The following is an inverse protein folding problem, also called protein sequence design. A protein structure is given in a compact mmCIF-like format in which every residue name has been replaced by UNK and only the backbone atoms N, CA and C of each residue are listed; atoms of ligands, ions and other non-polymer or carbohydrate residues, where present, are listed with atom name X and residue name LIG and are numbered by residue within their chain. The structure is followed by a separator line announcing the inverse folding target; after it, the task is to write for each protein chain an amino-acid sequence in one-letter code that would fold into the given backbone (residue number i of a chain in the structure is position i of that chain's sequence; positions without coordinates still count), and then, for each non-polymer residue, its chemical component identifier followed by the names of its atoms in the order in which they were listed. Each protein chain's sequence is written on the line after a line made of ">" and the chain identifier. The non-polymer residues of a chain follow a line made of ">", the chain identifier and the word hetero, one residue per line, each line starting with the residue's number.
data_IF_281163107961
#
_entry.id   IF_281163107961
#
_cell.length_a   1.000
_cell.length_b   1.000
_cell.length_c   1.000
_cell.angle_alpha   90.00
_cell.angle_beta   90.00
_cell.angle_gamma   90.00
#
_symmetry.space_group_name_H-M   'P 1'
#
loop_
_entity.id
_entity.type
_entity.pdbx_description
1 polymer ?
#
# COMPACT_ATOMS: atom_id res chain seq x y z
N UNK A 1 3.04 32.11 8.82
CA UNK A 1 1.67 31.58 9.78
C UNK A 1 1.69 30.12 9.96
N UNK A 2 1.16 30.08 11.13
CA UNK A 2 0.60 28.14 11.19
C UNK A 2 0.03 27.58 10.10
N UNK A 3 0.74 26.92 9.65
CA UNK A 3 -0.38 26.10 8.55
C UNK A 3 -1.78 25.59 9.46
N UNK A 4 -2.86 25.99 8.62
CA UNK A 4 -4.53 25.56 9.21
C UNK A 4 -4.61 24.17 9.33
N UNK A 5 -4.50 23.84 10.11
CA UNK A 5 -4.97 22.59 10.67
C UNK A 5 -5.85 21.56 9.64
N UNK A 6 -5.64 20.60 8.95
CA UNK A 6 -6.70 19.99 8.08
C UNK A 6 -7.31 18.61 8.93
N UNK A 7 -8.13 18.14 8.40
CA UNK A 7 -8.05 16.45 8.75
C UNK A 7 -7.90 15.62 7.80
N UNK A 8 -7.15 14.70 8.39
CA UNK A 8 -6.76 14.00 7.46
C UNK A 8 -7.06 12.28 6.75
N UNK A 9 -8.98 12.64 7.19
CA UNK A 9 -9.63 11.95 5.54
C UNK A 9 -9.97 12.72 4.74
N UNK A 10 -10.65 13.66 5.46
CA UNK A 10 -11.52 14.63 4.11
C UNK A 10 -10.25 16.22 3.27
N UNK A 11 -9.55 16.56 4.55
CA UNK A 11 -8.46 17.36 3.84
C UNK A 11 -8.87 18.69 4.17
N UNK A 12 -10.67 19.02 4.53
CA UNK A 12 -10.88 19.97 4.85
C UNK A 12 -10.25 20.74 5.92
N UNK A 13 -10.39 21.73 5.59
CA UNK A 13 -9.70 22.72 6.86
C UNK A 13 -10.58 23.08 8.42
N UNK A 14 -10.69 22.60 9.59
CA UNK A 14 -11.21 22.54 10.86
C UNK A 14 -11.78 24.58 10.81
N UNK A 15 -13.06 24.57 10.74
CA UNK A 15 -13.70 26.37 10.68
C UNK A 15 -14.50 26.24 11.65
N UNK A 16 -14.38 25.34 12.74
CA UNK A 16 -15.18 25.09 14.06
C UNK A 16 -15.94 24.48 14.21
N UNK A 17 -16.18 23.16 13.10
CA UNK A 17 -16.88 22.06 13.27
C UNK A 17 -16.08 20.91 14.59
N UNK A 18 -17.37 20.16 15.10
CA UNK A 18 -16.70 19.05 16.14
C UNK A 18 -15.48 18.22 15.39
N UNK A 19 -14.08 18.39 16.39
CA UNK A 19 -13.49 17.00 16.47
C UNK A 19 -12.43 16.17 16.85
N UNK A 20 -12.14 15.01 17.22
CA UNK A 20 -11.65 13.96 17.83
C UNK A 20 -10.14 13.63 17.15
N UNK A 21 -9.89 12.86 18.28
CA UNK A 21 -8.42 12.37 17.72
C UNK A 21 -8.39 10.73 17.02
N UNK A 22 -7.44 10.84 15.84
CA UNK A 22 -7.91 9.50 15.46
C UNK A 22 -6.79 8.62 15.21
N UNK A 23 -6.33 7.73 15.66
CA UNK A 23 -5.47 6.71 15.55
C UNK A 23 -5.00 6.40 14.47
N UNK A 24 -4.11 6.57 13.90
CA UNK A 24 -3.48 5.86 12.38
C UNK A 24 -3.52 4.52 12.80
N UNK A 25 -3.02 4.04 13.66
CA UNK A 25 -3.25 2.38 14.06
C UNK A 25 -4.22 2.38 15.11
N UNK A 26 -5.04 1.20 14.70
CA UNK A 26 -6.37 1.54 15.47
C UNK A 26 -6.07 0.87 16.98
N UNK A 27 -7.02 1.42 18.23
CA UNK A 27 -6.54 1.34 19.39
C UNK A 27 -6.52 -0.70 19.44
N UNK A 28 -6.99 -0.71 19.10
CA UNK A 28 -7.33 -2.65 19.44
C UNK A 28 -5.69 -2.95 18.91
N UNK A 29 -5.26 -3.00 17.99
CA UNK A 29 -4.01 -3.24 17.23
C UNK A 29 -2.94 -2.68 18.75
N UNK A 30 -3.13 -1.58 18.82
CA UNK A 30 -2.27 -0.76 20.01
C UNK A 30 -2.49 -1.72 21.66
N UNK A 31 -3.43 -2.23 21.88
CA UNK A 31 -3.94 -3.38 22.68
C UNK A 31 -3.16 -4.87 21.95
N UNK A 32 -3.51 -5.69 20.87
CA UNK A 32 -2.99 -6.76 20.51
C UNK A 32 -1.75 -6.73 20.57
N UNK A 33 -0.72 -6.10 19.89
CA UNK A 33 0.35 -5.55 19.90
C UNK A 33 1.32 -5.27 20.87
N UNK A 34 0.18 -4.56 22.25
CA UNK A 34 1.01 -4.39 23.21
C UNK A 34 1.99 -3.53 23.00
N UNK A 35 1.85 -2.27 22.29
CA UNK A 35 1.95 -0.76 22.27
C UNK A 35 2.03 0.08 22.76
N UNK A 36 1.07 -0.18 24.04
CA UNK A 36 0.76 1.40 24.90
C UNK A 36 1.92 1.85 25.64
N UNK A 37 2.76 1.66 26.03
CA UNK A 37 4.41 2.26 26.36
C UNK A 37 5.59 2.06 25.21
N UNK A 38 5.23 1.50 24.21
CA UNK A 38 6.39 1.00 22.95
C UNK A 38 6.31 2.54 21.92
N UNK A 39 8.01 2.46 21.75
CA UNK A 39 8.20 3.54 20.87
C UNK A 39 8.58 3.26 19.73
N UNK A 40 8.74 3.60 18.20
CA UNK A 40 9.52 3.24 17.19
C UNK A 40 10.42 4.07 17.00
N UNK A 41 11.37 3.78 16.35
CA UNK A 41 12.21 4.93 15.75
C UNK A 41 11.62 5.52 14.19
N UNK A 42 11.34 6.51 14.10
CA UNK A 42 10.74 6.86 12.76
C UNK A 42 11.97 7.78 11.95
N UNK A 43 12.35 7.46 10.62
CA UNK A 43 13.35 7.75 10.13
C UNK A 43 12.39 8.95 9.26
N UNK A 44 12.31 9.77 9.04
CA UNK A 44 11.31 10.82 8.38
C UNK A 44 11.98 12.64 8.04
N UNK A 45 12.08 12.30 6.56
CA UNK A 45 12.70 13.93 6.11
C UNK A 45 14.13 13.76 6.77
N UNK A 46 15.45 13.09 7.15
CA UNK A 46 16.62 13.15 7.52
C UNK A 46 16.49 13.71 8.99
N UNK A 47 15.70 13.20 9.38
CA UNK A 47 15.18 13.23 11.31
C UNK A 47 14.83 11.89 11.50
N UNK A 48 15.83 11.80 12.76
CA UNK A 48 15.45 10.54 13.26
C UNK A 48 15.09 10.86 14.52
N UNK A 49 13.36 9.92 15.10
CA UNK A 49 13.07 10.35 16.31
C UNK A 49 12.21 9.22 16.66
N UNK A 50 12.08 8.79 18.13
CA UNK A 50 11.18 7.94 18.44
C UNK A 50 9.71 8.46 18.82
N UNK A 51 9.18 7.92 18.08
CA UNK A 51 7.52 7.76 17.78
C UNK A 51 6.84 7.30 18.88
N UNK A 52 5.74 6.99 20.30
CA UNK A 52 5.09 6.51 20.79
C UNK A 52 3.88 6.10 20.32
N UNK A 53 3.98 4.76 19.61
CA UNK A 53 3.15 4.39 18.78
C UNK A 53 1.78 4.55 19.25
N UNK A 54 1.38 4.51 20.08
CA UNK A 54 -0.34 4.67 20.98
C UNK A 54 -0.40 6.07 20.86
N UNK A 55 0.66 7.31 20.15
CA UNK A 55 0.75 8.77 19.83
C UNK A 55 0.20 8.76 18.08
N UNK A 56 0.56 7.75 17.42
CA UNK A 56 0.41 7.94 15.94
C UNK A 56 -0.84 8.25 15.42
N UNK A 57 -0.91 9.32 15.06
CA UNK A 57 -2.64 9.77 15.22
C UNK A 57 -2.78 11.17 14.48
N UNK A 58 -3.58 11.72 14.13
CA UNK A 58 -3.90 13.33 13.79
C UNK A 58 -5.34 13.52 14.66
N UNK A 59 -5.54 15.45 14.44
CA UNK A 59 -6.92 15.47 14.88
C UNK A 59 -7.90 15.48 13.32
N UNK A 60 -9.07 14.98 13.76
CA UNK A 60 -9.68 14.95 12.33
C UNK A 60 -11.28 15.23 12.82
N UNK A 61 -12.20 15.34 11.94
CA UNK A 61 -13.52 15.97 11.81
C UNK A 61 -14.37 14.59 12.63
N UNK A 62 -15.19 14.80 14.02
CA UNK A 62 -15.86 14.24 14.29
C UNK A 62 -16.79 12.90 13.45
N UNK A 63 -17.20 13.65 12.31
CA UNK A 63 -18.63 12.84 10.99
C UNK A 63 -17.61 11.65 10.49
N UNK A 64 -15.91 12.63 10.59
CA UNK A 64 -15.58 11.13 9.06
C UNK A 64 -14.61 10.26 10.23
N UNK A 65 -14.42 10.24 11.60
CA UNK A 65 -14.03 9.55 12.40
C UNK A 65 -15.50 8.41 12.63
N UNK A 66 -16.45 9.19 13.15
CA UNK A 66 -17.52 8.15 13.15
C UNK A 66 -17.85 7.55 11.80
N UNK A 67 -17.73 8.16 10.55
CA UNK A 67 -18.32 6.75 9.33
C UNK A 67 -16.53 5.65 9.20
N UNK A 68 -15.75 6.02 10.20
CA UNK A 68 -14.52 5.18 10.04
C UNK A 68 -14.67 3.51 11.12
N UNK A 69 -15.23 4.38 12.03
CA UNK A 69 -14.98 3.73 13.57
C UNK A 69 -15.53 2.04 12.99
N UNK A 70 -16.40 1.82 11.94
CA UNK A 70 -17.01 0.85 11.34
C UNK A 70 -16.25 -0.40 10.95
N UNK A 71 -15.31 0.54 10.14
CA UNK A 71 -14.14 0.08 9.00
C UNK A 71 -13.36 -0.49 10.21
N UNK A 72 -13.16 -0.06 11.20
CA UNK A 72 -11.74 -0.57 12.16
C UNK A 72 -12.43 -1.93 12.58
N UNK A 73 -13.65 -1.65 13.44
CA UNK A 73 -14.46 -3.08 14.37
C UNK A 73 -14.35 -3.92 12.99
N UNK A 74 -14.75 -4.17 11.92
CA UNK A 74 -14.81 -4.58 10.82
C UNK A 74 -13.50 -5.56 10.77
N UNK A 75 -12.51 -4.61 10.42
CA UNK A 75 -11.02 -4.93 10.42
C UNK A 75 -10.11 -5.91 11.44
N UNK A 76 -10.91 -5.72 12.43
CA UNK A 76 -10.45 -6.56 13.75
C UNK A 76 -11.29 -7.92 13.27
N UNK A 77 -12.19 -7.71 13.29
CA UNK A 77 -13.06 -9.11 12.93
C UNK A 77 -11.91 -10.13 11.92
N UNK A 78 -11.80 -9.63 11.06
CA UNK A 78 -11.09 -10.09 9.80
C UNK A 78 -9.56 -10.28 10.34
N UNK A 79 -8.88 -9.32 10.88
CA UNK A 79 -7.77 -9.74 11.96
C UNK A 79 -7.73 -11.12 12.37
N UNK A 80 -8.22 -11.32 13.54
CA UNK A 80 -8.92 -12.41 14.54
C UNK A 80 -9.64 -13.48 13.73
N UNK A 81 -9.89 -13.85 12.71
CA UNK A 81 -10.35 -14.81 11.58
C UNK A 81 -8.50 -15.08 10.92
N UNK A 82 -8.37 -14.29 10.30
CA UNK A 82 -6.77 -14.70 10.36
C UNK A 82 -6.00 -15.47 11.22
N UNK A 83 -6.07 -14.92 12.21
CA UNK A 83 -5.01 -15.38 13.74
C UNK A 83 -6.05 -16.95 14.15
N UNK A 84 -7.07 -16.86 13.73
CA UNK A 84 -7.78 -18.07 14.27
C UNK A 84 -8.34 -19.13 13.73
N UNK A 85 -7.47 -19.22 12.36
CA UNK A 85 -7.61 -20.70 10.96
C UNK A 85 -9.10 -19.80 10.82
N UNK A 86 -9.63 -18.77 10.56
CA UNK A 86 -10.76 -18.99 9.83
C UNK A 86 -10.98 -18.66 8.52
N UNK A 87 -11.45 -19.09 7.80
CA UNK A 87 -11.84 -18.94 6.21
C UNK A 87 -12.55 -17.31 5.60
N UNK A 88 -11.78 -16.54 5.08
CA UNK A 88 -12.12 -15.23 4.45
C UNK A 88 -12.94 -15.69 3.73
N UNK A 89 -14.16 -14.54 3.68
CA UNK A 89 -14.99 -14.37 2.59
C UNK A 89 -14.60 -12.98 1.84
N UNK A 90 -15.76 -13.01 0.65
CA UNK A 90 -15.64 -11.60 0.03
C UNK A 90 -15.44 -10.50 0.49
N UNK A 91 -16.33 -10.41 1.75
CA UNK A 91 -16.56 -9.66 2.36
C UNK A 91 -15.21 -8.74 3.35
N UNK A 92 -14.62 -10.52 3.80
CA UNK A 92 -13.68 -10.15 4.77
C UNK A 92 -12.67 -9.29 3.72
N UNK A 93 -12.62 -9.78 2.80
CA UNK A 93 -11.03 -9.25 1.60
C UNK A 93 -11.30 -7.65 1.36
N UNK A 94 -12.80 -7.33 1.11
CA UNK A 94 -12.59 -6.15 1.09
C UNK A 94 -12.16 -4.93 2.31
N UNK A 95 -12.59 -5.69 3.38
CA UNK A 95 -12.70 -4.73 4.85
C UNK A 95 -11.27 -4.64 5.22
N UNK A 96 -10.21 -5.87 4.20
CA UNK A 96 -9.06 -5.88 4.82
C UNK A 96 -8.26 -5.24 4.20
N UNK A 97 -8.48 -4.87 2.55
CA UNK A 97 -8.10 -3.79 1.75
C UNK A 97 -8.55 -2.23 1.91
N UNK A 98 -9.98 -1.90 2.22
CA UNK A 98 -10.07 -1.51 2.64
C UNK A 98 -9.18 -0.18 3.97
N UNK A 99 -9.08 -1.25 5.26
CA UNK A 99 -8.49 -1.05 6.20
C UNK A 99 -6.65 -0.63 6.30
N UNK A 100 -6.36 -1.79 5.18
CA UNK A 100 -4.88 -1.46 4.71
C UNK A 100 -4.84 -0.59 3.81
N UNK A 101 -5.28 0.35 3.31
CA UNK A 101 -5.49 1.84 2.36
C UNK A 101 -5.47 2.60 3.25
N UNK A 102 -6.48 2.54 4.31
CA UNK A 102 -6.86 3.39 5.69
C UNK A 102 -4.96 3.52 6.19
N UNK A 103 -4.70 2.31 6.55
CA UNK A 103 -3.27 2.69 7.47
C UNK A 103 -2.08 3.16 6.61
N UNK A 104 -2.48 2.62 5.53
CA UNK A 104 -0.81 2.95 4.29
C UNK A 104 -1.17 5.05 4.36
N UNK A 105 -2.56 5.01 3.48
CA UNK A 105 -2.74 6.73 3.28
C UNK A 105 -2.35 7.39 4.61
N UNK A 106 -3.13 6.81 5.98
CA UNK A 106 -3.04 7.38 7.35
C UNK A 106 -1.45 7.50 7.31
N UNK A 107 -0.83 6.42 7.26
CA UNK A 107 0.56 6.72 8.10
C UNK A 107 1.31 8.03 6.77
N UNK A 108 1.34 7.64 5.42
CA UNK A 108 1.92 8.79 4.92
C UNK A 108 1.43 10.31 5.25
N UNK A 109 0.33 10.60 5.47
CA UNK A 109 0.18 12.13 5.82
C UNK A 109 0.32 11.91 7.21
N UNK A 110 0.66 11.57 8.53
CA UNK A 110 1.22 11.63 9.84
C UNK A 110 2.79 12.00 9.35
N UNK A 111 3.42 11.03 8.72
CA UNK A 111 4.54 10.96 8.38
C UNK A 111 5.24 12.52 8.18
N UNK A 112 4.06 12.94 7.00
CA UNK A 112 4.39 14.09 6.39
C UNK A 112 4.35 15.37 6.89
N UNK A 113 2.65 15.12 8.25
CA UNK A 113 3.24 15.90 9.09
C UNK A 113 4.43 16.35 10.14
N UNK A 114 4.71 14.96 10.60
CA UNK A 114 5.76 15.08 11.50
C UNK A 114 7.31 15.39 10.81
N UNK A 115 7.37 15.35 9.34
CA UNK A 115 8.31 16.02 8.55
C UNK A 115 8.50 17.50 8.80
N UNK A 116 10.29 17.92 8.84
CA UNK A 116 10.75 19.36 8.78
C UNK A 116 9.66 20.04 7.70
N UNK A 117 9.25 21.32 8.55
CA UNK A 117 8.65 22.04 7.36
C UNK A 117 8.71 22.35 5.90
N UNK A 118 10.23 22.09 5.82
CA UNK A 118 10.77 22.77 4.41
C UNK A 118 10.94 21.35 3.50
N UNK A 119 10.43 20.23 4.58
CA UNK A 119 10.44 18.81 3.33
C UNK A 119 9.05 18.06 3.61
N UNK A 120 8.12 19.02 3.98
CA UNK A 120 6.65 18.86 4.11
C UNK A 120 5.94 18.91 2.28
N UNK A 121 5.61 18.03 1.90
CA UNK A 121 4.86 17.61 1.00
C UNK A 121 3.41 18.43 0.67
N UNK A 122 3.12 19.25 -0.13
CA UNK A 122 1.27 19.23 0.28
C UNK A 122 0.69 18.17 -0.48
N UNK A 123 -0.31 17.56 0.85
CA UNK A 123 -1.28 16.29 0.11
C UNK A 123 -2.13 16.27 -0.89
N UNK A 124 -2.26 15.85 -1.71
CA UNK A 124 -2.78 16.30 -2.92
C UNK A 124 -4.26 15.13 -2.72
N UNK A 125 -4.28 14.46 -1.66
CA UNK A 125 -4.94 13.46 -1.24
C UNK A 125 -5.20 13.18 -0.20
N UNK A 126 -6.46 12.91 0.63
CA UNK A 126 -6.69 11.93 1.98
C UNK A 126 -7.05 10.86 1.70
N UNK A 127 -7.59 10.12 3.37
CA UNK A 127 -7.82 8.69 3.68
C UNK A 127 -8.95 8.26 2.23
N UNK A 128 -9.90 9.17 2.80
CA UNK A 128 -11.00 8.95 1.80
C UNK A 128 -11.05 9.27 0.33
N UNK A 129 -10.53 10.03 -0.32
CA UNK A 129 -9.89 10.07 -1.63
C UNK A 129 -9.07 9.11 -1.81
N UNK A 130 -8.68 8.21 -1.42
CA UNK A 130 -7.85 7.19 -1.85
C UNK A 130 -8.19 5.98 -1.76
N UNK A 131 -8.61 5.53 -0.75
CA UNK A 131 -9.36 4.23 -0.05
C UNK A 131 -10.51 3.48 -1.57
N UNK A 132 -9.82 2.57 -1.74
CA UNK A 132 -9.99 1.55 -2.83
C UNK A 132 -10.29 2.69 -4.24
N UNK A 133 -9.52 3.60 -4.66
CA UNK A 133 -9.32 4.27 -6.08
C UNK A 133 -8.74 3.77 -6.93
N UNK A 134 -7.50 2.85 -6.52
CA UNK A 134 -6.90 2.11 -7.26
C UNK A 134 -6.41 0.89 -7.44
N UNK A 135 -5.95 -0.33 -8.37
CA UNK A 135 -5.79 -1.38 -7.88
C UNK A 135 -4.78 -1.41 -6.63
N UNK A 136 -5.48 -2.90 -5.72
CA UNK A 136 -5.03 -2.99 -4.48
C UNK A 136 -4.83 -5.27 -3.72
N UNK A 137 -3.96 -4.78 -3.65
CA UNK A 137 -3.22 -6.33 -3.59
C UNK A 137 -2.41 -6.38 -1.79
N UNK A 138 -2.99 -7.22 -0.98
CA UNK A 138 -2.32 -7.71 0.19
C UNK A 138 -1.87 -9.29 -0.10
N UNK A 139 -0.38 -9.09 0.49
CA UNK A 139 0.04 -10.11 0.41
C UNK A 139 0.10 -10.29 2.23
N UNK A 140 0.04 -11.59 2.55
CA UNK A 140 -0.45 -11.93 4.16
C UNK A 140 0.99 -13.47 4.52
N UNK A 141 1.64 -13.06 5.32
CA UNK A 141 1.96 -14.10 6.29
C UNK A 141 1.56 -14.64 7.41
N UNK A 142 1.06 -15.70 7.67
CA UNK A 142 0.99 -15.71 9.26
C UNK A 142 1.93 -16.82 9.50
N UNK A 143 2.73 -16.68 10.78
CA UNK A 143 3.55 -17.63 11.19
C UNK A 143 3.49 -18.18 12.54
N UNK A 144 4.06 -18.73 13.10
CA UNK A 144 3.68 -19.76 14.65
C UNK A 144 3.66 -18.41 15.62
N UNK A 145 2.94 -18.40 16.78
CA UNK A 145 2.93 -17.50 17.57
C UNK A 145 4.42 -17.59 18.38
N UNK A 146 5.03 -18.71 18.24
CA UNK A 146 5.85 -18.70 18.68
C UNK A 146 7.50 -18.48 18.52
N UNK A 147 7.39 -17.91 17.00
CA UNK A 147 8.34 -17.37 16.04
C UNK A 147 8.68 -15.96 15.81
N UNK A 148 7.73 -15.37 16.08
CA UNK A 148 8.07 -14.25 16.32
C UNK A 148 6.98 -13.00 17.51
N UNK A 149 7.73 -12.20 17.96
CA UNK A 149 7.64 -11.48 19.15
C UNK A 149 6.39 -10.50 18.97
N UNK A 150 5.64 -10.45 20.21
CA UNK A 150 4.77 -9.75 20.00
C UNK A 150 5.57 -7.95 20.03
N UNK A 151 4.48 -7.34 19.24
CA UNK A 151 4.50 -5.64 18.73
C UNK A 151 4.50 -5.31 17.49
N UNK A 152 4.83 -4.25 16.72
CA UNK A 152 4.57 -4.07 15.60
C UNK A 152 5.61 -3.44 14.87
N UNK A 153 5.97 -3.55 13.48
CA UNK A 153 6.87 -3.49 12.95
C UNK A 153 6.57 -2.83 11.32
N UNK A 154 7.25 -1.80 10.90
CA UNK A 154 6.73 -1.40 9.40
C UNK A 154 7.94 -1.81 8.56
N UNK A 155 7.23 -1.52 7.21
CA UNK A 155 8.25 -1.28 5.99
C UNK A 155 7.79 -0.86 4.98
N UNK A 156 8.71 -0.43 3.90
CA UNK A 156 8.28 0.28 2.80
C UNK A 156 7.95 1.72 2.95
N UNK A 157 8.49 2.04 4.29
CA UNK A 157 8.64 3.76 4.81
C UNK A 157 9.50 4.86 4.21
N UNK A 158 10.25 4.01 3.14
CA UNK A 158 10.97 4.89 2.39
C UNK A 158 11.07 6.51 1.95
N UNK A 159 12.03 6.74 1.27
CA UNK A 159 12.11 8.29 0.61
C UNK A 159 11.00 8.13 -0.34
N UNK A 160 10.74 6.82 -0.67
CA UNK A 160 10.18 6.88 -2.03
C UNK A 160 8.42 6.56 -1.63
N UNK A 161 8.42 6.33 -0.67
CA UNK A 161 6.85 6.74 0.09
C UNK A 161 6.10 7.46 0.22
N UNK A 162 6.78 8.74 0.81
CA UNK A 162 6.44 9.71 0.91
C UNK A 162 6.16 10.47 -1.06
N UNK A 163 6.85 10.02 -1.64
CA UNK A 163 6.36 10.87 -3.05
C UNK A 163 4.93 9.92 -3.53
N UNK A 164 5.15 8.52 -3.70
CA UNK A 164 4.05 7.48 -3.65
C UNK A 164 4.08 6.73 -2.79
N UNK A 165 2.55 6.82 -2.13
CA UNK A 165 2.47 5.77 -0.58
C UNK A 165 2.00 4.24 -1.49
N UNK A 166 2.70 4.23 -2.19
CA UNK A 166 1.92 3.15 -2.65
C UNK A 166 1.96 1.15 -2.38
N UNK A 167 3.18 1.09 -1.52
CA UNK A 167 3.32 0.15 -0.74
C UNK A 167 3.77 0.48 0.68
N UNK A 168 3.30 -0.25 1.44
CA UNK A 168 3.76 -0.67 2.68
C UNK A 168 3.39 -2.09 3.01
N UNK A 169 4.48 -2.18 4.09
CA UNK A 169 4.46 -3.72 5.26
C UNK A 169 4.03 -3.00 6.70
N UNK A 170 3.65 -4.10 6.86
CA UNK A 170 3.48 -4.39 8.84
C UNK A 170 3.01 -5.62 9.28
N UNK A 171 4.15 -6.03 10.26
CA UNK A 171 3.78 -7.22 10.71
C UNK A 171 3.60 -6.56 12.43
N UNK A 172 2.40 -7.39 12.33
CA UNK A 172 1.89 -7.50 14.15
C UNK A 172 1.27 -8.92 14.45
N UNK A 173 2.34 -9.07 15.58
CA UNK A 173 2.57 -10.37 16.31
C UNK A 173 3.37 -11.25 15.44
N UNK A 174 2.34 -12.15 14.79
CA UNK A 174 2.94 -13.28 13.99
C UNK A 174 2.37 -13.35 12.90
N UNK A 175 1.90 -12.03 12.33
CA UNK A 175 0.97 -11.54 11.19
C UNK A 175 1.58 -10.80 10.19
N UNK A 176 2.08 -10.61 9.01
CA UNK A 176 2.80 -9.94 7.96
C UNK A 176 1.40 -9.53 6.69
N UNK A 177 1.45 -7.94 6.73
CA UNK A 177 0.18 -7.35 5.51
C UNK A 177 1.39 -6.82 4.75
N UNK A 178 1.17 -6.58 3.79
CA UNK A 178 1.92 -6.18 2.95
C UNK A 178 1.04 -5.48 1.97
N UNK A 179 0.60 -4.55 1.92
CA UNK A 179 -0.17 -3.38 1.18
C UNK A 179 0.23 -2.98 -0.09
N UNK A 180 0.01 -3.19 -1.32
CA UNK A 180 0.18 -2.35 -2.56
C UNK A 180 -0.70 -2.18 -3.50
N UNK A 181 -0.73 -1.01 -3.87
CA UNK A 181 -1.49 -0.26 -4.54
C UNK A 181 -1.45 1.31 -5.66
N UNK A 182 -1.66 0.60 -6.36
CA UNK A 182 -1.47 1.28 -7.84
C UNK A 182 -2.29 1.72 -8.91
N UNK A 183 -2.36 2.75 -9.34
CA UNK A 183 -3.62 2.26 -11.46
C UNK A 183 -3.34 1.13 -12.12
N UNK A 184 -4.01 0.42 -12.25
CA UNK A 184 -3.29 -0.85 -13.21
C UNK A 184 -2.68 -2.05 -12.80
N UNK A 185 -2.01 -1.48 -11.65
CA UNK A 185 -1.47 -3.13 -10.68
C UNK A 185 -1.73 -4.13 -10.98
N UNK A 186 -2.92 -4.42 -10.22
CA UNK A 186 -3.58 -5.85 -10.68
C UNK A 186 -3.49 -6.11 -12.02
N UNK A 187 -4.33 -5.51 -12.75
CA UNK A 187 -5.13 -5.29 -14.30
C UNK A 187 -4.04 -5.69 -15.43
N UNK A 188 -2.71 -5.38 -14.91
CA UNK A 188 -1.65 -6.03 -15.91
C UNK A 188 -1.36 -7.55 -16.02
N UNK A 189 -1.51 -8.14 -14.33
CA UNK A 189 -1.24 -9.50 -14.52
C UNK A 189 -2.54 -10.11 -14.51
N UNK A 190 -3.65 -9.68 -14.61
CA UNK A 190 -5.03 -10.64 -14.87
C UNK A 190 -4.90 -10.39 -16.72
N UNK A 191 -4.42 -9.88 -17.30
CA UNK A 191 -4.84 -8.97 -18.60
C UNK A 191 -3.57 -8.53 -19.18
N UNK A 192 -3.50 -9.19 -20.56
CA UNK A 192 -2.06 -8.22 -21.61
C UNK A 192 -2.45 -7.04 -21.59
N UNK A 193 -2.50 -6.10 -21.10
CA UNK A 193 -3.00 -4.39 -21.24
C UNK A 193 -1.33 -3.23 -21.96
N UNK A 194 -1.71 -3.20 -22.83
CA UNK A 194 -0.70 -1.86 -23.09
C UNK A 194 -0.77 -0.32 -21.85
N UNK A 195 -0.35 0.02 -20.88
CA UNK A 195 -0.59 1.35 -20.63
C UNK A 195 0.45 2.22 -20.76
N UNK A 196 -0.44 3.11 -21.38
CA UNK A 196 0.28 4.22 -22.15
C UNK A 196 -0.11 5.81 -21.01
N UNK A 197 0.76 6.60 -20.70
CA UNK A 197 0.43 7.66 -19.34
C UNK A 197 0.98 8.85 -20.07
N UNK A 198 0.39 10.15 -19.75
CA UNK A 198 1.06 11.49 -20.74
C UNK A 198 0.89 12.25 -19.21
N UNK A 199 2.08 12.55 -18.77
CA UNK A 199 1.92 13.70 -17.45
C UNK A 199 1.51 15.22 -17.85
N UNK A 200 0.47 15.15 -17.42
CA UNK A 200 0.49 17.10 -17.80
C UNK A 200 1.14 18.35 -16.87
N UNK A 201 0.93 19.79 -16.79
CA UNK A 201 1.81 20.37 -15.86
C UNK A 201 1.22 20.64 -14.91
N UNK A 202 -0.48 20.60 -14.57
CA UNK A 202 -1.24 20.06 -13.17
C UNK A 202 -0.81 19.21 -12.64
N UNK A 203 0.37 17.98 -12.79
CA UNK A 203 0.34 16.83 -12.05
C UNK A 203 -0.67 16.16 -12.30
N UNK A 204 -1.42 16.11 -13.26
CA UNK A 204 -2.56 15.31 -13.51
C UNK A 204 -2.24 13.69 -14.66
N UNK A 205 -2.22 12.95 -14.60
CA UNK A 205 -1.84 11.53 -15.87
C UNK A 205 -3.16 11.76 -16.77
N UNK A 206 -3.15 11.26 -18.08
CA UNK A 206 -3.83 11.09 -19.31
C UNK A 206 -3.33 9.34 -19.04
N UNK A 207 -4.52 8.68 -18.82
CA UNK A 207 -4.04 6.97 -19.36
C UNK A 207 -4.74 6.88 -20.17
N UNK A 208 -4.25 6.01 -21.34
CA UNK A 208 -5.08 5.40 -22.26
C UNK A 208 -4.79 3.64 -21.80
N UNK A 209 -5.24 2.95 -22.22
CA UNK A 209 -4.97 1.17 -22.08
C UNK A 209 -5.56 0.54 -23.44
N UNK A 210 -4.77 -0.57 -23.52
CA UNK A 210 -5.26 -1.11 -24.48
C UNK A 210 -4.82 -2.84 -24.42
N UNK A 211 -5.83 -3.72 -25.05
CA UNK A 211 -5.50 -4.77 -24.95
C UNK A 211 -4.45 -5.11 -25.97
N UNK A 212 -3.38 -6.30 -25.23
CA UNK A 212 -2.30 -6.30 -26.28
C UNK A 212 -1.98 -7.97 -26.38
N UNK A 213 -1.84 -8.80 -27.01
CA UNK A 213 -1.31 -10.23 -27.35
C UNK A 213 0.38 -10.68 -26.72
N UNK A 214 0.48 -8.91 -26.91
CA UNK A 214 2.27 -8.90 -26.28
C UNK A 214 2.02 -9.29 -24.65
N UNK A 215 2.60 -10.29 -23.67
CA UNK A 215 2.82 -10.31 -22.46
C UNK A 215 3.78 -9.03 -21.96
N UNK A 216 3.23 -8.15 -21.29
CA UNK A 216 3.67 -7.42 -20.28
C UNK A 216 4.39 -7.72 -19.19
N UNK A 217 5.54 -7.17 -19.12
CA UNK A 217 6.29 -7.32 -17.25
C UNK A 217 5.43 -7.71 -16.36
N UNK A 218 5.71 -8.96 -15.84
CA UNK A 218 4.47 -9.61 -14.86
C UNK A 218 5.55 -9.60 -13.77
N UNK A 219 5.02 -8.84 -12.16
CA UNK A 219 5.83 -9.14 -10.96
C UNK A 219 6.06 -10.58 -10.70
N UNK A 220 6.43 -10.98 -10.18
CA UNK A 220 6.90 -11.99 -9.42
C UNK A 220 7.10 -11.89 -7.59
N UNK A 221 5.95 -12.09 -6.94
CA UNK A 221 6.29 -11.71 -5.64
C UNK A 221 6.74 -12.32 -4.87
N UNK A 222 7.59 -13.47 -4.30
CA UNK A 222 8.04 -14.52 -3.69
C UNK A 222 7.49 -14.42 -2.19
N UNK A 223 7.30 -15.55 -1.12
CA UNK A 223 7.45 -15.20 0.02
C UNK A 223 5.73 -15.34 0.93
N UNK A 224 4.89 -14.53 -0.01
CA UNK A 224 3.60 -14.76 0.41
C UNK A 224 2.87 -16.31 0.19
N UNK A 225 2.36 -16.61 1.41
CA UNK A 225 1.68 -18.06 1.48
C UNK A 225 0.27 -17.25 1.23
N UNK A 226 0.15 -16.03 0.97
CA UNK A 226 -1.67 -16.05 1.15
C UNK A 226 -1.28 -14.29 0.88
N UNK A 227 -2.27 -14.59 -1.24
CA UNK A 227 -2.00 -12.87 -1.90
C UNK A 227 -3.57 -13.14 -2.26
N UNK A 228 -4.31 -11.80 -2.05
CA UNK A 228 -5.53 -11.27 -2.07
C UNK A 228 -5.23 -10.30 -3.43
N UNK A 229 -6.59 -9.72 -3.99
CA UNK A 229 -6.20 -8.36 -5.09
C UNK A 229 -7.79 -7.87 -5.36
N UNK A 230 -7.82 -6.75 -5.61
CA UNK A 230 -9.11 -6.26 -6.14
C UNK A 230 -8.70 -5.33 -7.53
N UNK A 231 -9.14 -5.09 -8.56
CA UNK A 231 -9.10 -4.11 -9.53
C UNK A 231 -9.94 -3.40 -9.23
N UNK A 232 -9.80 -2.08 -9.33
CA UNK A 232 -10.54 -0.93 -9.50
C UNK A 232 -10.21 0.18 -10.22
N UNK A 233 -10.90 0.21 -11.60
CA UNK A 233 -10.87 1.10 -12.34
C UNK A 233 -12.11 2.10 -12.77
N UNK A 234 -12.36 2.76 -13.49
CA UNK A 234 -13.09 3.89 -13.77
C UNK A 234 -14.28 2.29 -14.44
N UNK A 235 -15.57 2.55 -14.28
CA UNK A 235 -16.93 1.38 -14.84
C UNK A 235 -16.44 0.91 -16.72
N UNK A 236 -16.38 1.86 -16.99
CA UNK A 236 -16.56 1.99 -18.59
C UNK A 236 -15.36 1.21 -18.91
N UNK A 237 -14.22 0.98 -18.12
CA UNK A 237 -12.58 0.19 -18.62
C UNK A 237 -12.94 -0.94 -18.39
N UNK A 238 -14.28 -1.48 -17.37
CA UNK A 238 -13.74 -2.90 -16.90
C UNK A 238 -14.89 -4.22 -18.16
N UNK A 239 -15.34 -3.41 -19.21
CA UNK A 239 -15.98 -4.01 -20.23
C UNK A 239 -15.08 -4.23 -21.12
N UNK A 240 -14.36 -2.78 -21.19
CA UNK A 240 -13.11 -3.19 -22.59
C UNK A 240 -11.93 -4.08 -22.34
N UNK A 241 -11.33 -3.86 -20.77
CA UNK A 241 -10.59 -5.00 -20.58
C UNK A 241 -11.14 -6.43 -19.59
N UNK A 242 -12.01 -6.19 -20.32
CA UNK A 242 -13.06 -8.36 -20.29
C UNK A 242 -12.52 -8.62 -18.34
N UNK A 243 -12.89 -7.39 -17.64
CA UNK A 243 -13.06 -8.27 -16.43
C UNK A 243 -14.07 -7.89 -15.84
N UNK A 244 -14.63 -8.90 -15.05
CA UNK A 244 -16.20 -8.72 -14.43
C UNK A 244 -16.18 -7.68 -13.59
N UNK A 245 -16.95 -6.55 -13.64
CA UNK A 245 -17.40 -6.13 -12.66
C UNK A 245 -18.63 -6.13 -11.54
N UNK A 246 -18.08 -5.92 -10.04
CA UNK A 246 -18.52 -6.58 -9.13
C UNK A 246 -19.67 -5.48 -8.42
N UNK A 247 -19.06 -4.31 -8.26
CA UNK A 247 -19.67 -3.14 -7.64
C UNK A 247 -19.23 -1.91 -7.95
N UNK A 248 -20.27 -1.04 -7.56
CA UNK A 248 -19.38 0.25 -7.78
C UNK A 248 -19.83 1.11 -6.65
N UNK A 249 -18.23 1.59 -6.42
CA UNK A 249 -17.72 2.40 -4.97
C UNK A 249 -19.03 3.76 -4.54
N UNK A 250 -19.52 3.81 -3.69
CA UNK A 250 -20.61 4.81 -3.38
C UNK A 250 -20.37 6.21 -3.37
N UNK A 251 -18.68 6.08 -2.59
CA UNK A 251 -18.15 7.65 -2.56
C UNK A 251 -17.39 7.99 -3.89
N UNK A 252 -16.17 6.83 -4.45
CA UNK A 252 -15.68 7.50 -5.29
C UNK A 252 -16.16 7.25 -7.27
N UNK A 253 -17.24 6.87 -7.00
CA UNK A 253 -18.10 5.92 -8.36
C UNK A 253 -16.94 5.26 -9.42
N UNK A 254 -15.94 4.61 -8.43
CA UNK A 254 -15.19 3.86 -9.06
C UNK A 254 -16.02 2.33 -9.20
N UNK A 255 -15.64 1.37 -10.34
CA UNK A 255 -15.77 -0.12 -10.42
C UNK A 255 -14.84 -1.18 -9.91
N UNK A 256 -15.40 -1.47 -9.39
CA UNK A 256 -14.63 -2.83 -8.57
C UNK A 256 -15.36 -4.31 -8.65
N UNK A 257 -13.90 -5.06 -9.36
CA UNK A 257 -14.29 -6.50 -9.64
C UNK A 257 -14.38 -6.92 -7.74
N UNK A 258 -14.68 -8.25 -7.86
CA UNK A 258 -14.40 -9.09 -6.68
C UNK A 258 -13.19 -9.01 -6.66
N UNK A 259 -12.85 -9.82 -5.00
CA UNK A 259 -11.78 -10.07 -4.38
C UNK A 259 -10.83 -11.59 -4.86
N UNK A 260 -10.11 -10.91 -5.80
CA UNK A 260 -9.28 -12.43 -6.04
C UNK A 260 -8.30 -12.95 -5.01
N UNK A 261 -8.44 -14.43 -5.10
CA UNK A 261 -7.10 -15.12 -4.64
C UNK A 261 -5.82 -15.45 -5.49
N UNK A 262 -5.17 -14.83 -5.03
CA UNK A 262 -3.43 -14.99 -6.34
C UNK A 262 -2.57 -15.65 -5.74
N UNK A 263 -1.63 -16.22 -7.03
CA UNK A 263 -0.84 -16.82 -6.76
C UNK A 263 0.68 -15.76 -6.84
N UNK A 264 2.03 -16.36 -6.80
CA UNK A 264 2.91 -15.75 -6.62
C UNK A 264 3.30 -14.94 -8.10
N UNK A 265 2.71 -14.66 -9.16
CA UNK A 265 3.09 -14.62 -10.33
C UNK A 265 1.80 -13.26 -10.46
N UNK A 266 0.77 -13.52 -9.54
CA UNK A 266 -0.52 -12.12 -9.21
C UNK A 266 -1.33 -13.04 -10.15
N UNK A 267 -1.70 -13.78 -10.26
CA UNK A 267 -1.99 -14.58 -11.32
C UNK A 267 -3.62 -15.10 -10.64
N UNK A 268 -5.14 -15.14 -11.25
CA UNK A 268 -6.13 -15.32 -10.26
C UNK A 268 -6.25 -16.89 -10.34
N UNK A 269 -6.20 -17.38 -9.09
CA UNK A 269 -6.53 -18.89 -8.51
C UNK A 269 -7.97 -19.24 -8.19
N UNK A 270 -8.42 -18.42 -7.42
CA UNK A 270 -10.15 -18.56 -7.05
C UNK A 270 -10.62 -17.47 -6.37
N UNK A 271 -11.83 -17.20 -6.87
CA UNK A 271 -12.90 -16.07 -5.97
C UNK A 271 -13.15 -16.30 -4.59
N UNK A 272 -12.75 -17.81 -4.12
CA UNK A 272 -12.98 -18.21 -2.88
C UNK A 272 -11.50 -18.05 -2.30
N UNK A 273 -11.48 -16.99 -1.15
CA UNK A 273 -10.46 -16.61 -0.29
C UNK A 273 -9.67 -17.46 0.44
N UNK A 274 -10.90 -18.63 1.73
CA UNK A 274 -10.32 -19.25 2.73
C UNK A 274 -9.54 -19.00 3.24
N UNK A 275 -8.40 -20.06 4.18
CA UNK A 275 -7.64 -19.83 5.08
C UNK A 275 -6.36 -19.06 4.59
N UNK A 276 -6.02 -18.32 5.53
CA UNK A 276 -4.44 -18.24 5.60
C UNK A 276 -3.56 -18.92 6.44
N UNK A 277 -2.64 -19.70 5.65
CA UNK A 277 -2.37 -20.93 6.09
C UNK A 277 -1.07 -20.31 6.89
N UNK A 278 -0.62 -21.12 7.90
CA UNK A 278 0.45 -20.76 8.83
C UNK A 278 1.60 -21.08 8.01
N UNK A 279 2.72 -19.79 8.06
CA UNK A 279 4.23 -21.08 7.12
C UNK A 279 5.36 -21.40 8.15
N UNK A 280 5.50 -22.17 8.15
CA UNK A 280 6.45 -22.95 8.98
C UNK A 280 7.85 -22.49 8.38
N UNK A 281 7.94 -21.64 7.20
CA UNK A 281 9.38 -20.95 6.49
C UNK A 281 10.01 -19.90 7.75
N UNK A 282 11.26 -20.03 8.10
CA UNK A 282 11.99 -18.87 8.34
C UNK A 282 11.35 -17.50 8.45
N UNK A 283 11.05 -17.05 9.49
CA UNK A 283 10.16 -15.61 9.67
C UNK A 283 11.67 -14.57 9.16
N UNK A 284 12.72 -14.44 9.41
CA UNK A 284 13.36 -13.49 8.67
C UNK A 284 13.29 -13.43 6.93
N UNK A 285 13.36 -14.98 6.78
CA UNK A 285 14.13 -15.05 5.74
C UNK A 285 12.17 -14.39 4.46
N UNK A 286 11.44 -15.31 5.15
CA UNK A 286 10.01 -14.87 5.09
C UNK A 286 9.72 -12.87 4.84
N UNK A 287 9.91 -12.83 5.39
CA UNK A 287 9.65 -10.99 6.09
C UNK A 287 10.72 -11.05 4.90
N UNK A 288 12.30 -10.97 4.73
CA UNK A 288 12.90 -10.68 3.73
C UNK A 288 12.24 -10.71 1.81
N UNK A 289 11.79 -11.48 1.87
CA UNK A 289 11.22 -11.82 0.86
C UNK A 289 9.93 -10.85 0.50
N UNK A 290 9.07 -10.76 1.57
CA UNK A 290 7.88 -9.07 1.41
C UNK A 290 8.70 -8.58 1.04
N UNK A 291 9.66 -7.99 2.14
CA UNK A 291 10.03 -6.46 1.93
C UNK A 291 10.73 -6.58 -0.03
N UNK A 292 11.51 -7.66 -0.34
CA UNK A 292 11.87 -7.81 -1.36
C UNK A 292 10.80 -7.39 -2.65
N UNK A 293 10.02 -8.11 -2.25
CA UNK A 293 8.19 -7.90 -3.31
C UNK A 293 7.75 -6.01 -3.16
N UNK A 294 7.83 -5.73 -1.84
CA UNK A 294 7.72 -4.10 -1.51
C UNK A 294 8.98 -3.43 -2.51
N UNK A 295 9.86 -3.80 -2.57
CA UNK A 295 10.85 -3.03 -3.33
C UNK A 295 10.62 -3.33 -5.02
N UNK A 296 10.65 -4.39 -5.33
CA UNK A 296 10.09 -4.82 -6.66
C UNK A 296 9.25 -3.78 -7.29
N UNK A 297 7.68 -3.74 -6.43
CA UNK A 297 6.34 -3.12 -6.94
C UNK A 297 6.81 -1.58 -7.16
N UNK A 298 7.66 -1.02 -5.94
CA UNK A 298 8.01 0.43 -6.11
C UNK A 298 9.02 0.33 -6.85
N UNK A 299 9.75 -0.38 -7.50
CA UNK A 299 10.92 -0.02 -8.82
C UNK A 299 9.86 -0.01 -9.88
N UNK A 300 9.00 -1.00 -10.14
CA UNK A 300 8.33 -1.26 -11.46
C UNK A 300 7.34 0.25 -11.51
N UNK A 301 6.87 0.60 -10.17
CA UNK A 301 6.30 1.62 -10.32
C UNK A 301 7.22 2.80 -10.59
N UNK A 302 8.13 3.04 -10.83
CA UNK A 302 9.58 4.28 -10.75
C UNK A 302 9.13 3.92 -12.07
N UNK A 303 10.11 2.89 -13.01
CA UNK A 303 10.07 2.58 -14.30
C UNK A 303 8.88 2.80 -15.17
N UNK A 304 7.97 2.59 -14.49
CA UNK A 304 6.12 3.41 -15.17
C UNK A 304 6.21 4.48 -15.58
N UNK A 305 6.87 5.41 -14.24
CA UNK A 305 6.74 6.70 -14.00
C UNK A 305 7.79 7.53 -15.18
N UNK A 306 9.09 6.86 -15.62
CA UNK A 306 10.35 7.00 -16.34
C UNK A 306 9.51 6.57 -17.99
N UNK A 307 8.98 6.07 -17.76
CA UNK A 307 8.13 5.80 -19.64
C UNK A 307 7.16 6.85 -19.50
N UNK A 308 6.70 7.44 -18.99
CA UNK A 308 5.56 8.03 -18.88
C UNK A 308 6.03 9.21 -20.45
N UNK A 309 4.80 9.44 -21.22
CA UNK A 309 5.23 10.75 -21.97
C UNK A 309 5.21 12.24 -20.95
N UNK A 310 5.99 12.88 -21.47
CA UNK A 310 6.51 14.49 -20.73
C UNK A 310 6.21 15.37 -22.02
N UNK A 311 5.39 15.40 -22.98
CA UNK A 311 5.64 16.20 -24.04
C UNK A 311 5.22 17.29 -23.64
N UNK A 312 3.97 16.57 -22.60
CA UNK A 312 2.47 17.73 -22.31
C UNK A 312 3.23 18.55 -20.64
N UNK A 313 4.35 18.24 -20.52
CA UNK A 313 4.84 19.19 -19.53
C UNK A 313 5.77 20.60 -19.96
N UNK A 314 4.88 21.61 -19.87
CA UNK A 314 5.74 22.66 -20.59
C UNK A 314 6.75 23.28 -19.90
N UNK A 315 6.56 23.06 -18.81
CA UNK A 315 7.87 23.81 -17.71
C UNK A 315 8.86 22.83 -17.80
N UNK A 316 9.97 23.07 -18.27
CA UNK A 316 11.09 22.53 -18.11
C UNK A 316 11.88 22.00 -17.18
N UNK A 317 11.72 22.66 -15.69
CA UNK A 317 12.14 22.71 -14.64
C UNK A 317 11.22 21.95 -13.83
N UNK A 318 10.24 21.77 -13.94
CA UNK A 318 9.21 20.65 -13.44
C UNK A 318 10.30 19.25 -14.30
N UNK A 319 9.55 18.94 -15.46
CA UNK A 319 9.79 18.24 -16.02
C UNK A 319 11.53 17.83 -15.54
N UNK A 320 12.78 18.40 -15.52
CA UNK A 320 13.59 18.16 -14.87
C UNK A 320 13.63 17.40 -13.65
N UNK A 321 13.10 18.21 -12.38
CA UNK A 321 12.87 17.53 -11.08
C UNK A 321 12.23 16.21 -11.41
N UNK A 322 11.20 16.32 -12.16
CA UNK A 322 10.49 15.23 -11.96
C UNK A 322 10.96 13.63 -12.60
N UNK A 323 11.57 13.78 -13.67
CA UNK A 323 12.74 12.77 -14.12
C UNK A 323 13.83 12.76 -13.17
N UNK A 324 14.42 13.73 -12.55
CA UNK A 324 15.61 13.32 -11.79
C UNK A 324 15.39 12.33 -10.58
N UNK A 325 13.90 13.23 -9.74
CA UNK A 325 13.62 12.22 -8.84
C UNK A 325 13.04 10.58 -8.67
N UNK A 326 12.63 10.67 -10.13
CA UNK A 326 12.01 9.06 -10.12
C UNK A 326 13.67 8.55 -10.56
N UNK A 327 14.22 8.91 -11.08
CA UNK A 327 15.76 8.40 -11.94
C UNK A 327 16.34 7.84 -10.25
N UNK A 328 16.61 8.94 -8.96
CA UNK A 328 17.26 8.68 -7.78
C UNK A 328 16.35 7.85 -7.25
N UNK A 329 14.98 7.56 -7.04
CA UNK A 329 14.54 6.72 -6.45
C UNK A 329 14.61 5.07 -7.13
N UNK A 330 14.38 4.84 -8.50
CA UNK A 330 14.52 4.22 -9.45
C UNK A 330 15.94 3.29 -8.80
N UNK A 331 16.72 4.06 -9.24
CA UNK A 331 18.38 3.84 -8.27
C UNK A 331 18.33 2.86 -7.31
N UNK A 332 17.93 3.66 -6.20
CA UNK A 332 18.40 3.42 -5.23
C UNK A 332 17.42 2.33 -5.02
N UNK A 333 15.95 1.93 -5.17
CA UNK A 333 15.19 0.72 -5.18
C UNK A 333 15.98 -0.31 -5.82
N UNK A 334 16.77 -0.42 -7.08
CA UNK A 334 17.45 -1.39 -7.79
C UNK A 334 18.84 -2.02 -6.70
N UNK A 335 19.28 -0.55 -5.71
CA UNK A 335 20.14 -1.42 -5.14
C UNK A 335 19.74 -1.81 -4.05
N UNK A 336 18.36 -1.45 -3.17
CA UNK A 336 17.89 -1.90 -2.49
C UNK A 336 17.01 -3.50 -2.26
N UNK A 337 16.75 -3.10 -3.75
CA UNK A 337 16.91 -5.09 -4.39
C UNK A 337 17.64 -6.31 -4.53
N UNK A 338 19.16 -5.38 -4.81
CA UNK A 338 20.21 -6.75 -4.62
C UNK A 338 20.56 -6.71 -3.05
N UNK A 339 20.40 -5.55 -2.07
CA UNK A 339 20.96 -5.98 -0.72
C UNK A 339 19.61 -7.02 -0.32
N UNK A 340 18.41 -6.32 -0.31
CA UNK A 340 17.62 -7.92 0.05
C UNK A 340 17.76 -9.20 -0.52
N UNK A 341 17.59 -9.21 -1.96
CA UNK A 341 18.28 -10.40 -2.22
C UNK A 341 19.46 -11.06 -2.04
N UNK A 342 20.29 -10.53 -2.13
CA UNK A 342 21.55 -11.39 -0.89
C UNK A 342 21.45 -11.78 0.52
N UNK A 343 21.05 -10.68 1.32
CA UNK A 343 20.42 -10.96 2.77
C UNK A 343 19.42 -12.52 2.52
N UNK A 344 18.42 -12.31 1.69
CA UNK A 344 18.11 -13.43 1.49
C UNK A 344 18.54 -15.08 1.59
N UNK A 345 19.28 -14.39 0.30
CA UNK A 345 20.71 -15.64 -0.35
C UNK A 345 21.27 -16.39 1.07
N UNK A 346 22.08 -15.13 1.79
CA UNK A 346 22.52 -15.60 3.12
C UNK A 346 21.63 -15.77 4.65
N UNK A 347 20.17 -15.66 4.29
CA UNK A 347 19.50 -16.21 5.39
C UNK A 347 19.13 -17.57 5.31
N UNK A 348 19.53 -18.36 3.89
CA UNK A 348 18.71 -19.55 3.11
C UNK A 348 19.55 -20.41 2.48
N UNK A 349 20.53 -20.45 2.03
CA UNK A 349 21.07 -20.54 1.32
C UNK A 349 20.95 -20.72 -0.02
N UNK A 350 19.61 -20.12 -0.22
CA UNK A 350 18.96 -20.71 -1.59
C UNK A 350 19.48 -19.31 -2.51
N UNK A 351 19.73 -19.51 -3.80
CA UNK A 351 19.84 -18.42 -4.71
C UNK A 351 18.99 -18.01 -5.71
N UNK A 352 18.27 -16.87 -5.04
CA UNK A 352 17.53 -16.40 -6.33
C UNK A 352 17.65 -16.16 -7.15
N UNK A 353 17.32 -16.80 -8.21
CA UNK A 353 17.27 -16.18 -9.76
C UNK A 353 17.06 -14.98 -10.47
N UNK A 354 18.12 -14.39 -11.17
CA UNK A 354 17.58 -12.88 -11.91
C UNK A 354 16.49 -13.56 -12.88
N UNK A 355 15.10 -12.85 -12.40
CA UNK A 355 14.10 -12.84 -12.98
C UNK A 355 14.64 -12.13 -14.20
N UNK A 356 14.76 -12.66 -15.55
CA UNK A 356 14.74 -12.48 -16.72
C UNK A 356 13.66 -10.88 -17.01
#
# INVERSE_FOLDING_TARGET
>A
MPSARKCIFCGKLFTGQETNFEHVIPQWLVDEADLQNRTAPVSMGGRTFDAPLKKIGSKVCKKCNEERSKLESMAKAVYVKIRDDVALTQQDGITLLDWLDKVRVGMWLWANGASPANRRLTPKFHINDRMAYADRIALIAKFPADKVGKGILFYGFDKSFMWGPSVMGMLTNNIAFFSLSSEFLLLRHLRNVTIRRTLLDNDHQQVSLDLTSIPQEKLHLPGSSFAIGQCVMDQNLFDEMSVPLSTIGTKNRRGHSKVLRLNQSLAETSDVLGIVPTTERNSHATLTLLELSAAKVSELLMRDYLKMDFSKVLNPRHRHTALGNARVFHFAKTQEIRELTMKYQSLTGIRLLKQV
#
